data_IF_032594877262
#
_entry.id   IF_032594877262
#
_cell.length_a   1.000
_cell.length_b   1.000
_cell.length_c   1.000
_cell.angle_alpha   90.00
_cell.angle_beta   90.00
_cell.angle_gamma   90.00
#
_symmetry.space_group_name_H-M   'P 1'
#
loop_
_entity.id
_entity.type
_entity.pdbx_description
1 polymer ?
#
# COMPACT_ATOMS: atom_id res chain seq x y z
N UNK A 1 -10.49 -11.32 -8.72
CA UNK A 1 -9.44 -10.94 -8.56
C UNK A 1 -9.13 -12.05 -7.02
N UNK A 2 -8.36 -12.05 -6.13
CA UNK A 2 -8.04 -12.27 -4.71
C UNK A 2 -8.94 -12.19 -3.25
N UNK A 3 -9.57 -13.36 -2.98
CA UNK A 3 -10.17 -13.13 -1.89
C UNK A 3 -9.54 -13.93 -1.15
N UNK A 4 -10.39 -13.77 0.46
CA UNK A 4 -9.30 -14.44 1.70
C UNK A 4 -10.70 -16.51 1.16
N UNK A 5 -9.42 -17.02 1.09
CA UNK A 5 -10.46 -18.92 1.16
C UNK A 5 -11.58 -19.30 1.94
N UNK A 6 -11.29 -18.28 3.62
CA UNK A 6 -11.63 -18.93 4.81
C UNK A 6 -13.38 -17.91 4.59
N UNK A 7 -13.25 -16.60 4.87
CA UNK A 7 -14.26 -15.72 4.62
C UNK A 7 -14.73 -14.90 3.66
N UNK A 8 -14.04 -15.25 2.22
CA UNK A 8 -14.54 -14.78 0.90
C UNK A 8 -14.25 -13.20 0.76
N UNK A 9 -13.86 -12.18 1.84
CA UNK A 9 -13.39 -10.74 1.97
C UNK A 9 -12.87 -10.34 0.57
N UNK A 10 -12.96 -9.95 -0.09
CA UNK A 10 -12.42 -8.97 -1.60
C UNK A 10 -11.11 -8.28 -1.00
N UNK A 11 -9.82 -8.69 -1.03
CA UNK A 11 -9.03 -7.44 -1.08
C UNK A 11 -8.56 -6.42 -1.23
N UNK A 12 -9.38 -6.32 -2.61
CA UNK A 12 -9.39 -5.24 -3.17
C UNK A 12 -11.29 -4.98 -3.39
N UNK A 13 -11.55 -3.48 -2.44
CA UNK A 13 -13.12 -3.80 -2.49
C UNK A 13 -14.11 -3.31 -3.86
N UNK A 14 -13.30 -2.65 -4.66
CA UNK A 14 -13.65 -2.33 -5.81
C UNK A 14 -13.87 -0.85 -6.56
N UNK A 15 -12.87 -0.56 -5.29
CA UNK A 15 -12.89 1.58 -5.62
C UNK A 15 -12.36 1.37 -6.37
N UNK A 16 -12.96 2.53 -7.68
CA UNK A 16 -11.25 3.13 -8.51
C UNK A 16 -10.15 3.98 -7.47
N UNK A 17 -8.83 3.68 -7.93
CA UNK A 17 -7.75 3.95 -6.76
C UNK A 17 -7.91 3.80 -5.33
N UNK A 18 -8.48 2.38 -5.41
CA UNK A 18 -7.89 1.54 -4.25
C UNK A 18 -6.65 1.62 -3.65
N UNK A 19 -5.86 1.21 -4.64
CA UNK A 19 -4.32 1.59 -4.86
C UNK A 19 -3.42 2.49 -4.41
N UNK A 20 -4.07 3.88 -4.11
CA UNK A 20 -3.83 4.99 -3.39
C UNK A 20 -3.66 4.82 -2.25
N UNK A 21 -4.05 4.24 -1.48
CA UNK A 21 -3.99 4.25 0.01
C UNK A 21 -3.30 3.29 0.41
N UNK A 22 -2.66 2.11 -0.54
CA UNK A 22 -1.70 1.02 -0.41
C UNK A 22 -0.13 2.20 -0.58
N UNK A 23 -0.08 2.72 -1.55
CA UNK A 23 0.81 3.75 -2.11
C UNK A 23 0.93 4.55 -0.94
N UNK A 24 0.14 5.52 -0.24
CA UNK A 24 0.35 6.39 0.55
C UNK A 24 0.82 5.63 2.03
N UNK A 25 0.45 4.17 2.72
CA UNK A 25 1.39 3.84 3.64
C UNK A 25 2.90 3.09 2.96
N UNK A 26 2.67 2.74 2.01
CA UNK A 26 4.16 2.77 1.30
C UNK A 26 4.94 3.51 2.00
N UNK A 27 4.74 5.04 1.26
CA UNK A 27 5.53 6.48 1.00
C UNK A 27 5.87 6.90 2.92
N UNK A 28 4.61 6.72 3.72
CA UNK A 28 4.87 6.74 5.23
C UNK A 28 6.00 5.68 5.75
N UNK A 29 6.01 4.49 5.14
CA UNK A 29 7.19 3.78 5.65
C UNK A 29 8.78 3.87 5.49
N UNK A 30 8.46 4.09 4.29
CA UNK A 30 9.79 5.00 3.70
C UNK A 30 10.07 6.28 3.77
N UNK A 31 9.81 7.48 4.02
CA UNK A 31 9.81 8.34 4.93
C UNK A 31 10.49 8.13 6.45
N UNK A 32 9.37 7.45 6.75
CA UNK A 32 10.41 7.14 8.70
C UNK A 32 11.13 6.28 8.45
N UNK A 33 11.38 5.60 7.67
CA UNK A 33 12.84 4.59 7.72
C UNK A 33 13.92 5.75 7.07
N UNK A 34 13.65 6.69 6.10
CA UNK A 34 14.75 7.76 6.17
C UNK A 34 15.08 9.01 6.89
N UNK A 35 14.03 9.21 8.37
CA UNK A 35 14.25 9.88 9.19
C UNK A 35 14.94 9.20 9.98
N UNK A 36 14.31 7.96 10.68
CA UNK A 36 15.43 7.12 11.22
C UNK A 36 16.97 6.70 11.13
N UNK A 37 17.22 6.42 9.74
CA UNK A 37 18.25 6.35 9.47
C UNK A 37 19.44 7.55 9.14
N UNK A 38 19.03 8.94 8.79
CA UNK A 38 19.40 10.14 9.28
C UNK A 38 19.85 10.39 10.44
N UNK A 39 19.22 10.28 11.19
CA UNK A 39 19.18 10.91 12.48
C UNK A 39 20.36 9.80 12.96
N UNK A 40 19.94 8.44 13.31
CA UNK A 40 20.81 7.27 13.75
C UNK A 40 22.49 7.25 12.64
N UNK A 41 22.50 7.84 11.71
CA UNK A 41 23.41 7.96 11.13
C UNK A 41 24.41 9.28 11.56
N UNK A 42 23.94 10.17 11.72
CA UNK A 42 24.47 11.73 12.42
C UNK A 42 24.70 11.19 13.69
N UNK A 43 24.04 10.64 14.72
CA UNK A 43 24.08 10.64 15.74
C UNK A 43 25.66 9.89 15.91
N UNK A 44 25.75 8.66 15.31
CA UNK A 44 26.39 7.55 15.03
C UNK A 44 28.03 7.93 14.76
N UNK A 45 28.10 8.62 13.60
CA UNK A 45 29.51 9.79 12.92
C UNK A 45 29.56 11.58 13.18
N UNK A 46 28.57 11.41 14.18
CA UNK A 46 29.23 13.18 14.31
C UNK A 46 30.55 13.47 15.52
N UNK A 47 31.58 14.05 15.26
CA UNK A 47 31.25 15.43 14.06
C UNK A 47 31.51 15.38 12.67
N UNK A 48 32.22 14.47 12.12
CA UNK A 48 32.36 14.28 11.33
C UNK A 48 31.88 13.22 10.12
N UNK A 49 30.71 13.38 9.78
CA UNK A 49 29.91 12.57 8.68
C UNK A 49 30.94 12.22 7.60
N UNK A 50 30.44 11.29 7.13
CA UNK A 50 30.86 10.44 5.98
C UNK A 50 29.96 11.11 4.75
N UNK A 51 30.01 12.01 4.76
CA UNK A 51 28.60 12.22 3.36
C UNK A 51 28.46 11.01 2.12
N UNK A 52 29.60 11.19 1.53
CA UNK A 52 29.92 10.12 0.26
C UNK A 52 29.32 8.72 0.78
N UNK A 53 29.40 8.34 2.05
CA UNK A 53 28.95 7.12 2.40
C UNK A 53 27.21 7.31 2.45
N UNK A 54 27.03 7.74 3.23
CA UNK A 54 25.85 8.46 3.58
C UNK A 54 24.64 8.39 2.07
N UNK A 55 25.36 9.00 1.32
CA UNK A 55 24.63 9.14 0.18
C UNK A 55 23.88 8.08 -0.66
N UNK A 56 25.23 7.28 -0.77
CA UNK A 56 25.14 5.71 -1.28
C UNK A 56 24.42 4.85 -0.79
N UNK A 57 24.27 4.55 0.42
CA UNK A 57 23.61 4.00 1.57
C UNK A 57 21.98 4.25 1.16
N UNK A 58 21.69 5.72 1.66
CA UNK A 58 20.54 6.11 1.38
C UNK A 58 20.19 5.98 -0.03
N UNK A 59 20.70 5.95 -1.11
CA UNK A 59 20.05 5.82 -2.14
C UNK A 59 19.97 4.21 -2.31
N UNK A 60 20.35 3.26 -1.80
CA UNK A 60 20.56 2.14 -2.28
C UNK A 60 19.08 1.69 -0.97
N UNK A 61 18.92 2.27 0.33
CA UNK A 61 17.74 2.22 1.14
C UNK A 61 16.35 2.07 0.76
N UNK A 62 16.57 3.92 -0.27
CA UNK A 62 15.48 4.17 -0.67
C UNK A 62 14.59 3.66 -1.85
N UNK A 63 15.31 2.73 -2.32
CA UNK A 63 15.16 1.78 -3.44
C UNK A 63 14.09 0.43 -3.46
N UNK A 64 15.47 0.01 -1.93
CA UNK A 64 14.87 -1.33 -1.35
C UNK A 64 13.59 -1.49 -0.68
N UNK A 65 13.26 0.14 0.26
CA UNK A 65 12.09 -0.13 1.44
C UNK A 65 10.73 -0.08 0.42
N UNK A 66 10.73 0.62 0.02
CA UNK A 66 9.60 0.76 -0.98
C UNK A 66 8.90 -0.58 -1.61
N UNK A 67 10.32 -1.44 -2.42
CA UNK A 67 9.88 -2.43 -3.08
C UNK A 67 9.71 -3.79 -2.07
N UNK A 68 10.57 -3.72 -1.02
CA UNK A 68 10.20 -4.36 0.19
C UNK A 68 9.21 -4.65 0.99
N UNK A 69 8.71 -3.24 1.03
CA UNK A 69 7.26 -3.20 2.32
C UNK A 69 6.05 -2.90 1.07
N UNK A 70 6.04 -2.77 -0.29
CA UNK A 70 4.90 -3.13 -1.01
C UNK A 70 3.74 -4.07 -0.41
N UNK A 71 4.02 -5.10 -0.34
CA UNK A 71 3.25 -6.38 0.17
C UNK A 71 2.93 -6.00 1.46
N UNK A 72 3.16 -5.35 2.46
CA UNK A 72 2.78 -5.31 3.88
C UNK A 72 1.85 -3.86 3.88
N UNK A 73 2.11 -2.75 3.04
CA UNK A 73 1.20 -1.63 2.75
C UNK A 73 0.09 -1.98 2.35
N UNK A 74 -0.09 -2.85 1.17
CA UNK A 74 -1.49 -3.71 1.01
C UNK A 74 -1.96 -4.33 2.67
N UNK A 75 -1.59 -5.07 3.11
CA UNK A 75 -2.15 -5.14 3.98
C UNK A 75 -2.34 -4.33 5.24
N UNK A 76 -2.02 -3.37 5.48
CA UNK A 76 -1.72 -2.32 6.50
C UNK A 76 -2.79 -1.23 6.15
N UNK A 77 -3.54 -1.36 4.86
CA UNK A 77 -3.38 -0.24 3.68
C UNK A 77 -5.56 -1.39 4.17
N UNK A 78 -4.97 -2.18 3.91
CA UNK A 78 -6.65 -3.34 3.79
C UNK A 78 -7.13 -3.31 5.47
N UNK A 79 -6.82 -3.11 6.27
CA UNK A 79 -6.64 -3.24 7.99
C UNK A 79 -6.78 -2.09 8.45
N UNK A 80 -6.43 -1.26 8.11
CA UNK A 80 -6.88 0.75 8.37
C UNK A 80 -8.82 0.98 7.39
N UNK A 81 -8.62 0.50 6.66
CA UNK A 81 -10.04 0.99 5.86
C UNK A 81 -11.11 -0.32 6.36
N UNK A 82 -10.45 -1.26 6.86
CA UNK A 82 -11.28 -2.38 7.85
C UNK A 82 -12.00 -1.77 9.03
N UNK A 83 -10.75 -1.19 9.36
CA UNK A 83 -11.30 -0.06 11.15
C UNK A 83 -11.70 0.83 10.61
N UNK A 84 -11.67 1.55 9.26
CA UNK A 84 -12.60 3.10 9.31
C UNK A 84 -13.85 2.69 8.84
N UNK A 85 -13.87 1.60 7.61
CA UNK A 85 -15.33 0.89 7.29
C UNK A 85 -15.71 -0.35 7.31
N UNK A 86 -16.09 -0.72 8.43
CA UNK A 86 -16.38 -2.01 8.67
C UNK A 86 -17.09 -2.84 7.32
N UNK A 87 -16.52 -3.80 7.50
CA UNK A 87 -17.27 -5.02 5.92
C UNK A 87 -18.42 -4.83 6.16
N UNK A 88 -19.39 -4.69 4.63
CA UNK A 88 -20.49 -4.83 4.42
C UNK A 88 -20.93 -6.02 3.19
N UNK A 89 -22.28 -6.58 3.16
CA UNK A 89 -22.29 -7.92 2.62
C UNK A 89 -21.56 -7.47 0.76
N UNK A 90 -21.89 -6.11 0.28
CA UNK A 90 -21.27 -5.97 -0.82
C UNK A 90 -19.88 -6.58 -1.07
N UNK A 91 -18.97 -6.15 -0.42
CA UNK A 91 -17.79 -6.62 0.21
C UNK A 91 -17.47 -8.28 -0.25
N UNK A 92 -18.29 -9.28 -0.20
CA UNK A 92 -18.19 -10.81 -0.19
C UNK A 92 -19.09 -11.07 -1.83
N UNK A 93 -19.82 -9.81 -2.12
CA UNK A 93 -20.20 -10.26 -3.59
C UNK A 93 -19.53 -10.36 -4.72
N UNK A 94 -19.69 -11.55 -5.54
CA UNK A 94 -19.15 -11.42 -6.86
C UNK A 94 -19.61 -10.27 -7.92
N UNK A 95 -18.94 -9.23 -8.67
CA UNK A 95 -19.14 -7.94 -9.09
C UNK A 95 -20.25 -8.55 -10.14
N UNK A 96 -21.85 -8.30 -9.57
CA UNK A 96 -23.08 -7.94 -11.41
C UNK A 96 -22.56 -7.46 -12.18
N UNK A 97 -21.18 -7.76 -13.03
CA UNK A 97 -21.63 -6.30 -14.07
C UNK A 97 -23.08 -6.26 -14.81
N UNK A 98 -23.56 -5.28 -14.97
CA UNK A 98 -24.60 -5.73 -15.61
C UNK A 98 -24.68 -5.85 -16.96
N UNK A 99 -24.94 -7.28 -16.91
CA UNK A 99 -25.21 -7.71 -18.22
C UNK A 99 -26.56 -6.97 -19.54
N UNK A 100 -25.04 -6.04 -20.17
CA UNK A 100 -26.26 -4.72 -20.62
C UNK A 100 -26.61 -5.52 -21.58
N UNK A 101 -27.97 -6.07 -21.61
CA UNK A 101 -28.87 -7.02 -22.59
C UNK A 101 -28.92 -5.46 -24.01
N UNK A 102 -27.87 -5.94 -24.78
CA UNK A 102 -28.25 -5.12 -26.02
C UNK A 102 -29.56 -5.20 -26.75
N UNK A 103 -30.56 -6.30 -26.55
CA UNK A 103 -31.54 -6.08 -27.38
C UNK A 103 -32.95 -5.21 -26.54
N UNK A 104 -32.50 -4.60 -26.08
CA UNK A 104 -33.67 -3.33 -25.34
C UNK A 104 -33.37 -1.92 -26.37
N UNK A 105 -32.60 -1.83 -27.43
CA UNK A 105 -32.62 -1.08 -28.15
C UNK A 105 -32.53 -0.77 -29.59
N UNK A 106 -33.69 -1.71 -29.99
CA UNK A 106 -34.64 -2.14 -31.38
C UNK A 106 -36.04 -1.96 -31.60
N UNK A 107 -36.60 -2.19 -30.27
CA UNK A 107 -37.75 -1.34 -30.60
C UNK A 107 -38.10 0.20 -30.02
#
# INVERSE_FOLDING_TARGET
MPSCPVCGLRFERGEQGYWVGAYFFNLMAMETVFVAWIVGFLVWTWPSPPWTLFQRETVGLMLAVPVLFFPFSKTLFLAFDLWVRPPADEDFSTPLEPHRNHRQRRD
#
